data_IF_339799740037
#
_entry.id   IF_339799740037
#
_cell.length_a   1.000
_cell.length_b   1.000
_cell.length_c   1.000
_cell.angle_alpha   90.00
_cell.angle_beta   90.00
_cell.angle_gamma   90.00
#
_symmetry.space_group_name_H-M   'P 1'
#
loop_
_entity.id
_entity.type
_entity.pdbx_description
1 polymer ?
#
# COMPACT_ATOMS: atom_id res chain seq x y z
N UNK A 1 1.35 -14.26 -22.71
CA UNK A 1 2.15 -14.93 -21.56
C UNK A 1 2.52 -13.01 -20.84
N UNK A 2 2.33 -13.07 -19.79
CA UNK A 2 3.23 -12.12 -18.92
C UNK A 2 4.41 -12.62 -18.43
N UNK A 3 5.62 -11.55 -19.44
CA UNK A 3 7.18 -11.71 -19.55
C UNK A 3 7.80 -10.77 -17.72
N UNK A 4 8.47 -10.77 -17.16
CA UNK A 4 8.86 -10.47 -16.04
C UNK A 4 10.07 -10.49 -15.48
N UNK A 5 10.56 -9.32 -15.49
CA UNK A 5 12.49 -9.58 -14.94
C UNK A 5 12.23 -8.71 -13.57
N UNK A 6 12.73 -9.35 -12.70
CA UNK A 6 12.63 -9.01 -11.58
C UNK A 6 14.49 -8.28 -11.46
N UNK A 7 14.49 -7.40 -10.98
CA UNK A 7 16.23 -7.39 -10.79
C UNK A 7 16.09 -5.93 -9.00
N UNK A 8 17.36 -6.50 -8.26
CA UNK A 8 17.60 -6.18 -6.91
C UNK A 8 19.12 -5.59 -7.13
N UNK A 9 19.36 -4.54 -6.40
CA UNK A 9 20.62 -3.82 -5.78
C UNK A 9 20.77 -3.15 -4.44
N UNK A 10 21.75 -3.42 -4.10
CA UNK A 10 22.12 -3.06 -2.50
C UNK A 10 23.50 -2.26 -2.42
N UNK A 11 23.66 -1.57 -3.86
CA UNK A 11 24.99 -0.69 -4.05
C UNK A 11 24.29 0.48 -3.34
N UNK A 12 25.58 1.25 -2.90
CA UNK A 12 25.22 2.32 -2.03
C UNK A 12 25.20 4.14 -2.93
N UNK A 13 25.57 3.51 -4.23
CA UNK A 13 25.36 4.93 -4.72
C UNK A 13 24.60 4.58 -5.80
N UNK A 14 23.12 5.85 -5.82
CA UNK A 14 21.94 5.27 -6.24
C UNK A 14 21.99 5.22 -7.95
N UNK A 15 23.24 5.98 -8.24
CA UNK A 15 23.31 5.81 -10.06
C UNK A 15 23.39 3.89 -10.49
N UNK A 16 24.51 3.85 -9.92
CA UNK A 16 25.31 2.26 -10.08
C UNK A 16 24.04 1.01 -9.47
N UNK A 17 23.36 1.58 -8.75
CA UNK A 17 22.40 0.80 -7.71
C UNK A 17 21.33 0.38 -8.99
N UNK A 18 20.41 1.88 -9.20
CA UNK A 18 19.66 1.47 -10.19
C UNK A 18 20.15 0.90 -12.06
N UNK A 19 21.48 0.99 -12.34
CA UNK A 19 21.94 0.51 -13.52
C UNK A 19 21.88 -1.06 -12.96
N UNK A 20 22.33 -1.66 -11.88
CA UNK A 20 22.86 -2.92 -11.02
C UNK A 20 20.96 -3.69 -11.79
N UNK A 21 20.12 -2.98 -11.01
CA UNK A 21 18.88 -3.59 -10.85
C UNK A 21 18.49 -3.38 -12.19
N UNK A 22 18.70 -2.33 -12.84
CA UNK A 22 18.03 -2.42 -14.29
C UNK A 22 18.61 -3.56 -15.63
N UNK A 23 19.85 -3.87 -14.85
CA UNK A 23 21.19 -4.69 -15.75
C UNK A 23 19.70 -6.33 -15.79
N UNK A 24 20.24 -6.26 -13.92
CA UNK A 24 19.59 -7.50 -13.57
C UNK A 24 18.08 -7.68 -13.86
N UNK A 25 17.18 -6.97 -14.18
CA UNK A 25 15.53 -7.10 -14.64
C UNK A 25 15.92 -7.81 -16.02
N UNK A 26 16.86 -7.17 -16.83
CA UNK A 26 16.53 -7.09 -18.08
C UNK A 26 17.52 -8.68 -18.53
N UNK A 27 18.10 -9.38 -18.04
CA UNK A 27 18.64 -10.61 -17.98
C UNK A 27 17.37 -11.45 -17.47
N UNK A 28 16.56 -11.21 -16.60
CA UNK A 28 15.38 -12.34 -16.23
C UNK A 28 14.36 -12.53 -17.27
N UNK A 29 14.18 -11.02 -18.24
CA UNK A 29 13.12 -10.80 -19.33
C UNK A 29 13.61 -11.79 -20.34
N UNK A 30 12.86 -12.24 -21.26
CA UNK A 30 13.26 -13.24 -22.73
C UNK A 30 13.29 -12.13 -23.52
N UNK A 31 14.41 -12.19 -24.00
CA UNK A 31 15.29 -11.44 -25.26
C UNK A 31 14.51 -10.14 -26.38
N UNK A 32 13.20 -11.15 -26.27
CA UNK A 32 12.35 -10.92 -27.68
C UNK A 32 11.06 -9.75 -26.96
N UNK A 33 10.96 -9.75 -25.93
CA UNK A 33 9.96 -9.47 -25.13
C UNK A 33 9.81 -7.37 -25.16
N UNK A 34 9.01 -6.97 -25.42
CA UNK A 34 8.78 -5.56 -25.48
C UNK A 34 8.45 -4.97 -23.83
N UNK A 35 8.70 -3.88 -23.20
CA UNK A 35 8.84 -3.97 -22.08
C UNK A 35 7.58 -2.75 -22.11
N UNK A 36 6.16 -3.19 -21.18
CA UNK A 36 5.20 -2.25 -21.14
C UNK A 36 5.39 -1.46 -20.09
N UNK A 37 5.80 -2.10 -19.04
CA UNK A 37 6.04 -0.85 -17.63
C UNK A 37 7.22 -1.07 -16.66
N UNK A 38 7.54 0.15 -16.21
CA UNK A 38 8.51 -0.47 -15.07
C UNK A 38 8.22 -0.25 -13.61
N UNK A 39 8.17 -1.26 -12.56
CA UNK A 39 7.56 -0.55 -11.47
C UNK A 39 9.08 -0.78 -10.51
N UNK A 40 9.12 0.12 -9.76
CA UNK A 40 10.71 0.81 -8.84
C UNK A 40 9.76 0.89 -7.68
N UNK A 41 10.96 0.53 -6.57
CA UNK A 41 10.98 0.70 -5.26
C UNK A 41 11.86 1.01 -4.57
N UNK A 42 12.85 1.75 -4.28
CA UNK A 42 13.90 2.41 -3.79
C UNK A 42 13.55 2.28 -2.20
N UNK A 43 14.97 2.89 -1.03
CA UNK A 43 14.97 3.15 0.22
C UNK A 43 14.95 4.80 -0.20
N UNK A 44 14.42 5.17 0.85
CA UNK A 44 13.85 6.97 1.17
C UNK A 44 15.72 7.66 1.18
N UNK A 45 16.79 6.79 1.26
CA UNK A 45 17.93 7.42 1.70
C UNK A 45 19.14 7.85 0.57
N UNK A 46 18.30 6.91 -0.66
CA UNK A 46 18.45 7.50 -2.27
C UNK A 46 18.27 8.34 -2.86
N UNK A 47 19.16 9.56 -3.77
CA UNK A 47 18.67 10.06 -4.75
C UNK A 47 17.47 10.23 -5.90
N UNK A 48 16.95 10.68 -5.58
CA UNK A 48 15.64 10.30 -6.65
C UNK A 48 15.50 10.96 -7.74
N UNK A 49 16.52 11.74 -7.59
CA UNK A 49 16.77 12.56 -9.22
C UNK A 49 18.00 11.84 -9.88
N UNK A 50 19.01 11.06 -9.22
CA UNK A 50 20.11 10.11 -9.66
C UNK A 50 18.87 8.80 -10.19
N UNK A 51 18.42 8.02 -9.50
CA UNK A 51 17.75 6.82 -9.86
C UNK A 51 16.62 7.63 -11.12
N UNK A 52 16.33 8.66 -11.34
CA UNK A 52 15.09 8.84 -12.21
C UNK A 52 15.94 9.24 -13.69
N UNK A 53 17.12 9.78 -13.73
CA UNK A 53 17.51 10.08 -14.72
C UNK A 53 18.41 8.49 -15.25
N UNK A 54 18.92 7.73 -14.31
CA UNK A 54 19.73 6.41 -14.81
C UNK A 54 18.64 5.74 -15.52
N UNK A 55 17.00 5.55 -15.02
CA UNK A 55 16.10 4.79 -15.32
C UNK A 55 15.19 6.00 -17.06
N UNK A 56 15.52 6.79 -16.93
CA UNK A 56 15.66 8.12 -18.19
C UNK A 56 16.41 7.58 -19.40
N UNK A 57 17.41 7.17 -19.33
CA UNK A 57 18.35 7.12 -19.57
C UNK A 57 18.58 5.47 -20.43
N UNK A 58 18.50 4.43 -19.54
CA UNK A 58 18.48 3.05 -19.82
C UNK A 58 16.88 2.98 -20.00
N UNK A 59 15.58 3.26 -20.12
CA UNK A 59 14.29 2.68 -20.35
C UNK A 59 13.93 3.95 -20.80
N UNK A 60 14.42 5.02 -21.55
CA UNK A 60 13.58 6.07 -22.26
C UNK A 60 12.39 6.13 -22.80
N UNK A 61 11.57 4.73 -23.43
CA UNK A 61 10.57 4.59 -23.85
C UNK A 61 9.26 3.50 -22.87
N UNK A 62 9.99 3.11 -21.77
CA UNK A 62 8.84 2.45 -20.92
C UNK A 62 8.32 3.53 -20.03
N UNK A 63 7.27 3.26 -19.62
CA UNK A 63 6.75 3.98 -18.68
C UNK A 63 6.99 3.64 -17.49
N UNK A 64 7.43 4.28 -16.35
CA UNK A 64 8.12 3.82 -15.44
C UNK A 64 7.08 4.05 -13.96
N UNK A 65 6.57 3.53 -13.01
CA UNK A 65 6.18 4.17 -11.74
C UNK A 65 6.37 3.53 -10.50
N UNK A 66 6.08 4.06 -9.19
CA UNK A 66 6.61 3.63 -8.26
C UNK A 66 7.20 4.88 -7.12
N UNK A 67 7.94 4.68 -6.27
CA UNK A 67 8.54 5.19 -5.24
C UNK A 67 9.45 4.74 -4.17
N UNK A 68 9.72 5.87 -3.24
CA UNK A 68 10.63 5.51 -1.71
C UNK A 68 10.06 5.01 -0.87
N UNK A 69 10.27 3.70 -0.04
CA UNK A 69 9.60 3.53 1.15
C UNK A 69 11.06 3.33 2.25
N UNK A 70 10.31 3.20 3.42
CA UNK A 70 11.14 2.86 4.32
C UNK A 70 12.33 1.71 4.13
N UNK A 71 12.07 1.08 3.49
CA UNK A 71 12.81 -0.43 3.23
C UNK A 71 12.33 -1.32 2.06
N UNK A 72 12.79 -1.97 1.46
CA UNK A 72 12.46 -2.85 -0.30
C UNK A 72 12.86 -4.14 0.56
N UNK A 73 11.61 -4.74 0.11
CA UNK A 73 11.06 -6.21 -0.31
C UNK A 73 11.85 -6.93 -1.46
N UNK A 74 12.66 -7.76 -2.00
CA UNK A 74 13.00 -8.57 -2.54
C UNK A 74 12.82 -10.53 -2.11
N UNK A 75 12.91 -10.86 -2.84
CA UNK A 75 13.66 -12.51 -3.19
C UNK A 75 14.72 -12.50 -2.18
N UNK A 76 15.59 -11.93 -1.79
CA UNK A 76 16.72 -12.05 -1.55
C UNK A 76 16.56 -11.42 -0.13
N UNK A 77 16.18 -10.29 0.42
CA UNK A 77 15.90 -10.29 1.56
C UNK A 77 15.39 -8.58 1.60
N UNK A 78 15.01 -7.96 2.96
CA UNK A 78 14.66 -6.89 3.31
C UNK A 78 15.54 -5.91 3.36
N UNK A 79 15.56 -4.93 2.62
CA UNK A 79 16.76 -4.17 2.82
C UNK A 79 16.47 -2.55 2.98
N UNK A 80 17.04 -1.88 3.88
CA UNK A 80 16.96 -0.45 4.45
C UNK A 80 17.75 0.37 3.22
N UNK A 81 18.09 -0.24 2.72
CA UNK A 81 19.03 0.43 1.77
C UNK A 81 18.91 -0.36 0.17
N UNK A 82 18.37 -0.43 -0.55
CA UNK A 82 17.98 -0.99 -1.79
C UNK A 82 17.18 -0.26 -2.69
N UNK A 83 17.75 -0.72 -3.87
CA UNK A 83 16.65 -0.60 -4.90
C UNK A 83 15.67 -1.85 -5.51
N UNK A 84 14.42 -2.04 -5.52
CA UNK A 84 13.89 -3.26 -6.52
C UNK A 84 13.40 -2.74 -7.57
N UNK A 85 13.58 -3.32 -8.44
CA UNK A 85 12.74 -3.39 -10.09
C UNK A 85 11.87 -4.14 -10.63
N UNK A 86 10.89 -4.52 -10.94
CA UNK A 86 10.09 -4.84 -12.45
C UNK A 86 10.04 -4.38 -13.40
N UNK A 87 10.56 -5.04 -14.52
CA UNK A 87 10.54 -4.73 -16.03
C UNK A 87 9.47 -5.94 -16.30
N UNK A 88 7.69 -5.46 -16.62
CA UNK A 88 6.74 -6.66 -17.29
C UNK A 88 6.65 -6.17 -18.65
N UNK A 89 6.59 -7.21 -19.04
CA UNK A 89 5.90 -7.26 -20.53
C UNK A 89 4.66 -8.03 -20.91
N UNK A 90 3.36 -7.38 -21.28
CA UNK A 90 2.24 -7.96 -21.05
C UNK A 90 1.36 -8.32 -22.44
N UNK A 91 0.99 -9.91 -22.59
CA UNK A 91 -0.10 -10.61 -23.22
C UNK A 91 -0.08 -9.56 -24.45
N UNK A 92 -0.11 -9.96 -25.61
CA UNK A 92 -1.44 -9.43 -26.23
C UNK A 92 -3.06 -9.11 -25.99
N UNK A 93 -3.44 -7.76 -26.62
CA UNK A 93 -4.58 -7.45 -25.86
C UNK A 93 -4.74 -6.67 -24.32
N UNK A 94 -3.53 -7.10 -23.68
CA UNK A 94 -3.26 -6.42 -22.37
C UNK A 94 -2.80 -4.83 -22.38
N UNK A 95 -3.41 -3.74 -21.63
CA UNK A 95 -3.38 -2.04 -21.83
C UNK A 95 -3.02 -1.96 -20.32
N UNK A 96 -2.01 -0.87 -20.36
CA UNK A 96 -2.08 0.17 -19.51
C UNK A 96 -1.63 1.22 -19.46
N UNK A 97 -2.47 2.43 -18.29
CA UNK A 97 -2.07 3.92 -18.26
C UNK A 97 -1.31 4.39 -17.14
N UNK A 98 -0.60 5.12 -16.80
CA UNK A 98 -0.06 5.47 -16.00
C UNK A 98 -0.53 6.80 -15.71
N UNK A 99 -0.79 7.49 -14.69
CA UNK A 99 -0.85 9.09 -14.68
C UNK A 99 -0.74 9.70 -13.50
N UNK A 100 -0.56 10.68 -13.20
CA UNK A 100 0.03 11.51 -11.32
C UNK A 100 -1.35 12.71 -11.53
N UNK A 101 -1.25 12.78 -10.45
CA UNK A 101 -1.76 14.79 -9.91
C UNK A 101 -0.94 14.66 -8.50
N UNK A 102 -1.08 16.29 -8.44
CA UNK A 102 0.48 16.92 -8.25
C UNK A 102 -0.83 18.05 -7.26
N UNK A 103 0.04 18.47 -6.28
CA UNK A 103 -0.16 19.74 -5.27
C UNK A 103 -1.74 18.90 -4.49
N UNK A 104 -1.98 17.86 -4.27
CA UNK A 104 -2.85 17.37 -3.30
C UNK A 104 -3.12 18.40 -2.00
N UNK A 105 -2.51 18.61 -0.96
CA UNK A 105 -2.45 19.26 -0.13
C UNK A 105 -2.78 20.64 -0.08
N UNK A 106 -2.57 21.03 -1.70
CA UNK A 106 -3.01 22.78 -1.95
C UNK A 106 -4.52 22.77 -2.63
N UNK A 107 -4.54 21.27 -3.16
CA UNK A 107 -5.74 21.38 -4.14
C UNK A 107 -6.88 20.86 -3.25
N UNK A 108 -8.42 20.90 -3.31
CA UNK A 108 -9.49 20.11 -2.68
C UNK A 108 -9.42 18.41 -2.97
N UNK A 109 -9.55 17.34 -2.12
CA UNK A 109 -9.15 16.21 -2.30
C UNK A 109 -9.70 15.26 -2.87
N UNK A 110 -10.93 15.73 -3.87
CA UNK A 110 -12.12 15.05 -4.28
C UNK A 110 -11.65 15.63 -5.65
N UNK A 111 -11.47 16.61 -5.84
CA UNK A 111 -11.36 17.38 -7.46
C UNK A 111 -9.91 16.38 -7.97
N UNK A 112 -9.09 16.39 -6.77
CA UNK A 112 -7.25 15.53 -7.08
C UNK A 112 -7.81 14.39 -7.74
N UNK A 113 -8.51 13.75 -7.10
CA UNK A 113 -9.31 11.85 -7.19
C UNK A 113 -9.86 12.20 -8.52
N UNK A 114 -10.64 12.84 -9.00
CA UNK A 114 -11.28 12.96 -10.23
C UNK A 114 -10.57 13.14 -11.41
N UNK A 115 -9.03 13.96 -11.49
CA UNK A 115 -8.68 14.72 -12.03
C UNK A 115 -7.44 13.20 -12.57
N UNK A 116 -7.24 12.34 -10.96
CA UNK A 116 -6.28 11.44 -11.51
C UNK A 116 -7.18 10.69 -12.50
N UNK A 117 -8.78 9.99 -11.77
CA UNK A 117 -9.55 8.96 -12.72
C UNK A 117 -8.98 9.56 -13.76
N UNK A 118 -9.36 10.77 -14.06
CA UNK A 118 -9.87 10.82 -15.62
C UNK A 118 -8.39 10.86 -16.71
N UNK A 119 -7.37 11.33 -15.91
CA UNK A 119 -6.02 10.95 -16.86
C UNK A 119 -5.70 9.62 -16.73
N UNK A 120 -6.33 8.91 -15.90
CA UNK A 120 -5.82 6.89 -16.05
C UNK A 120 -7.04 6.39 -16.60
N UNK A 121 -7.97 6.85 -17.07
CA UNK A 121 -9.04 6.33 -18.05
C UNK A 121 -8.72 7.01 -19.43
N UNK A 122 -7.53 7.38 -19.52
CA UNK A 122 -6.97 7.95 -21.30
C UNK A 122 -6.60 6.61 -21.80
N UNK A 123 -7.76 6.55 -23.09
CA UNK A 123 -7.45 5.53 -24.06
C UNK A 123 -7.98 3.90 -23.86
N UNK A 124 -8.99 3.87 -22.77
CA UNK A 124 -9.43 2.63 -22.02
C UNK A 124 -10.89 3.05 -23.00
N UNK A 125 -10.98 4.12 -23.49
CA UNK A 125 -12.94 3.88 -24.28
C UNK A 125 -13.43 2.36 -24.69
N UNK A 126 -12.50 1.40 -25.21
CA UNK A 126 -12.82 0.15 -25.88
C UNK A 126 -12.11 -0.68 -25.40
N UNK A 127 -11.50 -0.88 -24.28
CA UNK A 127 -10.58 -1.47 -23.35
C UNK A 127 -11.46 -2.26 -21.87
N UNK A 128 -11.90 -2.98 -21.28
CA UNK A 128 -12.03 -3.44 -20.26
C UNK A 128 -11.03 -3.10 -19.17
N UNK A 129 -11.46 -2.25 -18.39
CA UNK A 129 -10.34 -2.17 -17.21
C UNK A 129 -10.73 -3.36 -15.97
N UNK A 130 -9.77 -3.39 -15.42
CA UNK A 130 -9.31 -4.01 -14.53
C UNK A 130 -8.88 -4.13 -13.14
N UNK A 131 -7.64 -3.36 -13.12
CA UNK A 131 -7.13 -2.96 -11.59
C UNK A 131 -6.98 -1.15 -11.77
N UNK A 132 -6.68 -1.11 -10.50
CA UNK A 132 -5.81 0.42 -10.34
C UNK A 132 -4.62 0.16 -9.45
N UNK A 133 -3.61 0.48 -9.54
CA UNK A 133 -2.44 0.23 -8.66
C UNK A 133 -2.19 2.18 -8.01
N UNK A 134 -2.26 2.23 -7.25
CA UNK A 134 -1.94 3.37 -6.69
C UNK A 134 -0.93 4.02 -5.27
N UNK A 135 -0.15 5.16 -5.75
CA UNK A 135 1.11 5.34 -5.01
C UNK A 135 0.96 6.80 -4.44
N UNK A 136 1.09 6.70 -2.91
CA UNK A 136 0.64 8.34 -2.37
C UNK A 136 2.00 8.51 -1.92
N UNK A 137 2.31 9.77 -1.85
CA UNK A 137 4.02 10.53 -1.09
C UNK A 137 3.60 10.42 0.43
N UNK A 138 2.44 10.76 0.98
CA UNK A 138 2.15 10.54 2.09
C UNK A 138 0.77 10.24 2.91
N UNK A 139 0.31 10.13 3.39
CA UNK A 139 -1.01 10.15 3.42
C UNK A 139 -1.81 11.44 3.52
N UNK A 140 -2.54 11.35 2.70
CA UNK A 140 -3.40 12.68 2.25
C UNK A 140 -4.68 13.14 3.36
N UNK A 141 -4.42 14.28 4.21
CA UNK A 141 -5.49 14.74 5.01
C UNK A 141 -6.42 15.00 3.59
N UNK A 142 -8.32 14.42 3.96
CA UNK A 142 -8.73 14.09 3.64
C UNK A 142 -8.74 13.04 2.32
N UNK A 143 -8.33 12.15 2.69
CA UNK A 143 -8.11 10.72 1.58
C UNK A 143 -9.78 10.13 1.59
N UNK A 144 -9.99 9.66 2.37
CA UNK A 144 -11.61 9.82 2.12
C UNK A 144 -12.49 10.12 0.88
N UNK A 145 -12.38 11.68 0.87
CA UNK A 145 -12.72 12.97 0.25
C UNK A 145 -12.30 12.46 -1.11
N UNK A 146 -10.78 12.44 -1.39
CA UNK A 146 -9.79 11.92 -2.54
C UNK A 146 -9.85 10.17 -3.29
N UNK A 147 -10.80 9.66 -2.10
CA UNK A 147 -10.95 8.51 -3.09
C UNK A 147 -12.37 8.25 -3.74
N UNK A 148 -13.25 9.32 -2.94
CA UNK A 148 -14.58 9.63 -3.43
C UNK A 148 -14.47 10.24 -4.55
N UNK A 149 -13.70 11.22 -5.16
CA UNK A 149 -13.95 11.52 -6.24
C UNK A 149 -12.74 10.51 -6.91
N UNK A 150 -11.61 9.62 -6.90
CA UNK A 150 -11.42 8.91 -7.72
C UNK A 150 -12.55 7.67 -8.28
N UNK A 151 -13.46 7.53 -6.47
CA UNK A 151 -14.54 6.44 -7.69
C UNK A 151 -16.21 7.24 -8.33
N UNK A 152 -15.70 8.12 -8.67
CA UNK A 152 -16.64 9.38 -9.22
C UNK A 152 -16.32 8.68 -10.44
N UNK A 153 -15.22 8.89 -11.29
CA UNK A 153 -14.58 8.99 -12.78
C UNK A 153 -14.58 6.94 -12.64
N UNK A 154 -13.84 6.37 -11.77
CA UNK A 154 -13.95 5.34 -12.14
C UNK A 154 -14.78 4.07 -12.03
N UNK A 155 -15.72 4.40 -10.93
CA UNK A 155 -16.95 3.22 -10.44
C UNK A 155 -16.75 3.46 -9.12
N UNK A 156 -17.93 3.38 -8.16
CA UNK A 156 -17.87 2.51 -7.05
C UNK A 156 -16.82 1.86 -6.52
N UNK A 157 -17.51 0.75 -7.35
CA UNK A 157 -17.19 -0.94 -7.29
C UNK A 157 -15.34 -1.14 -8.42
N UNK A 158 -15.03 -0.33 -8.83
CA UNK A 158 -13.55 -0.48 -9.33
C UNK A 158 -12.48 -0.69 -8.61
N UNK A 159 -12.03 -1.92 -8.84
CA UNK A 159 -11.12 -2.54 -8.09
C UNK A 159 -9.45 -1.74 -7.92
N UNK A 160 -8.95 -1.42 -6.65
CA UNK A 160 -7.41 -0.64 -6.65
C UNK A 160 -7.08 -1.08 -5.39
N UNK A 161 -5.94 -1.26 -5.07
CA UNK A 161 -4.58 -1.62 -4.32
C UNK A 161 -3.69 -0.39 -4.34
N UNK A 162 -3.02 -0.40 -3.54
CA UNK A 162 -2.03 1.03 -3.04
C UNK A 162 -0.92 1.17 -1.92
N UNK A 163 -0.15 1.82 -1.82
CA UNK A 163 0.84 2.02 -0.63
C UNK A 163 0.91 4.09 -0.43
N UNK A 164 0.77 4.34 0.63
CA UNK A 164 1.69 5.27 0.98
C UNK A 164 2.70 5.54 1.05
N UNK A 165 3.75 5.92 0.07
CA UNK A 165 5.06 6.19 0.50
C UNK A 165 5.96 7.02 0.98
N UNK A 166 6.37 6.78 1.96
CA UNK A 166 7.28 7.85 2.73
C UNK A 166 8.84 7.62 3.37
N UNK A 167 9.84 7.90 3.56
CA UNK A 167 10.99 8.23 4.82
C UNK A 167 10.64 7.32 5.92
N UNK A 168 11.43 7.00 6.23
CA UNK A 168 11.67 5.96 7.71
C UNK A 168 11.27 6.67 8.49
N UNK A 169 11.94 8.16 8.96
CA UNK A 169 12.33 8.76 9.74
C UNK A 169 11.95 10.38 9.24
N UNK A 170 11.28 10.91 7.98
CA UNK A 170 11.34 11.75 8.06
C UNK A 170 10.82 11.40 6.38
N UNK A 171 9.15 11.92 6.66
CA UNK A 171 8.11 12.27 5.50
C UNK A 171 8.23 12.77 4.99
N UNK A 172 9.42 14.15 5.18
CA UNK A 172 9.42 15.20 4.25
C UNK A 172 10.32 14.52 2.83
N UNK A 173 11.30 13.38 3.26
CA UNK A 173 11.81 12.34 2.01
C UNK A 173 10.84 10.91 1.37
N UNK A 174 9.94 11.52 1.25
CA UNK A 174 9.53 10.91 0.12
C UNK A 174 9.24 11.15 -1.56
N UNK A 175 9.31 10.23 -2.28
CA UNK A 175 9.35 10.34 -3.52
C UNK A 175 8.31 9.53 -4.43
N UNK A 176 7.63 9.87 -5.30
CA UNK A 176 6.87 9.32 -6.44
C UNK A 176 8.16 9.41 -7.58
N UNK A 177 7.79 8.11 -8.06
CA UNK A 177 8.28 8.43 -9.88
C UNK A 177 7.25 8.38 -11.09
N UNK A 178 7.32 8.56 -12.15
CA UNK A 178 6.35 8.84 -13.35
C UNK A 178 7.13 8.92 -14.04
N UNK A 179 7.58 8.07 -15.13
CA UNK A 179 8.85 8.29 -16.18
C UNK A 179 9.84 8.83 -15.84
N UNK A 180 10.13 9.73 -16.63
CA UNK A 180 11.68 10.20 -16.32
C UNK A 180 11.29 11.90 -15.04
N UNK A 181 9.97 11.72 -14.24
CA UNK A 181 9.44 12.63 -13.68
C UNK A 181 9.85 12.44 -11.48
N UNK A 182 10.08 13.05 -10.84
CA UNK A 182 9.77 12.96 -9.55
C UNK A 182 9.08 14.00 -8.60
N UNK A 183 8.25 13.39 -8.12
CA UNK A 183 7.37 14.49 -7.08
C UNK A 183 7.41 14.12 -5.97
N UNK A 184 6.46 15.14 -5.03
CA UNK A 184 6.18 14.79 -3.60
C UNK A 184 4.71 15.29 -3.68
N UNK A 185 4.18 15.51 -2.63
CA UNK A 185 2.53 15.56 -2.31
C UNK A 185 1.62 15.54 -3.88
N UNK A 186 1.98 14.35 -4.15
CA UNK A 186 1.15 13.79 -5.35
C UNK A 186 0.95 12.12 -4.92
N UNK A 187 -0.11 12.18 -5.85
CA UNK A 187 -0.74 10.13 -6.10
C UNK A 187 -0.32 10.60 -7.48
N UNK A 188 0.43 8.77 -7.69
CA UNK A 188 0.51 8.34 -9.18
C UNK A 188 0.17 7.33 -8.85
N UNK A 189 -0.70 6.47 -10.26
CA UNK A 189 -1.43 5.10 -10.25
C UNK A 189 -1.22 4.81 -11.85
N UNK A 190 -1.80 3.62 -11.95
CA UNK A 190 -1.72 2.49 -12.84
C UNK A 190 -2.56 2.17 -13.04
N UNK A 191 -3.86 1.90 -14.35
CA UNK A 191 -4.75 0.98 -14.42
C UNK A 191 -4.75 -0.17 -15.81
N UNK A 192 -4.60 -0.76 -14.87
CA UNK A 192 -4.65 -2.33 -16.09
C UNK A 192 -5.76 -2.34 -16.61
N UNK A 193 -5.87 -2.92 -18.21
CA UNK A 193 -7.21 -3.55 -18.42
C UNK A 193 -6.74 -4.92 -19.41
N UNK A 194 -8.15 -5.33 -20.07
CA UNK A 194 -7.67 -5.95 -21.36
C UNK A 194 -7.74 -7.84 -20.79
N UNK A 195 -6.44 -8.44 -21.50
CA UNK A 195 -6.28 -9.93 -21.20
C UNK A 195 -5.36 -10.01 -19.37
N UNK A 196 -5.94 -9.09 -18.45
CA UNK A 196 -4.89 -9.39 -17.33
C UNK A 196 -6.28 -9.50 -16.30
N UNK A 197 -5.68 -10.61 -15.58
CA UNK A 197 -5.81 -11.09 -14.11
C UNK A 197 -5.60 -10.89 -13.17
N UNK A 198 -6.05 -10.62 -12.23
CA UNK A 198 -5.43 -10.24 -10.91
C UNK A 198 -6.31 -10.92 -9.55
N UNK A 199 -5.56 -10.73 -8.68
CA UNK A 199 -6.38 -11.41 -6.90
C UNK A 199 -5.60 -10.63 -5.80
N UNK A 200 -5.98 -9.96 -5.01
CA UNK A 200 -6.06 -8.94 -3.81
C UNK A 200 -6.02 -9.41 -2.45
N UNK A 201 -5.43 -9.06 -1.66
CA UNK A 201 -5.78 -9.83 -0.10
C UNK A 201 -5.07 -8.73 0.77
N UNK A 202 -5.48 -8.51 1.92
CA UNK A 202 -5.26 -7.32 2.81
C UNK A 202 -5.42 -8.16 4.00
N UNK A 203 -4.37 -8.85 4.97
CA UNK A 203 -4.55 -8.63 6.71
C UNK A 203 -3.80 -7.67 7.28
N UNK A 204 -4.27 -7.54 8.77
CA UNK A 204 -3.02 -6.86 9.70
C UNK A 204 -2.87 -7.82 10.90
N UNK A 205 -3.71 -8.52 11.23
CA UNK A 205 -3.44 -9.76 12.37
C UNK A 205 -3.61 -9.13 13.63
N UNK A 206 -4.34 -8.41 13.81
CA UNK A 206 -4.10 -7.48 14.96
C UNK A 206 -5.79 -7.98 15.54
N UNK A 207 -5.76 -8.30 17.18
CA UNK A 207 -7.36 -9.08 17.67
C UNK A 207 -7.86 -7.72 18.56
N UNK A 208 -9.17 -7.80 18.74
CA UNK A 208 -9.98 -6.99 19.19
C UNK A 208 -9.96 -7.69 20.77
N UNK A 209 -9.23 -6.17 21.70
CA UNK A 209 -8.51 -6.34 22.89
C UNK A 209 -10.09 -5.27 23.47
N UNK A 210 -10.76 -6.26 24.68
CA UNK A 210 -11.64 -5.47 25.48
C UNK A 210 -13.39 -5.49 24.81
N UNK A 211 -14.00 -4.97 25.33
CA UNK A 211 -15.12 -4.18 24.87
C UNK A 211 -15.60 -3.39 23.51
N UNK A 212 -16.36 -2.95 23.38
CA UNK A 212 -16.58 -2.14 21.79
C UNK A 212 -16.91 -0.87 22.48
N UNK A 213 -16.72 0.52 22.18
CA UNK A 213 -16.97 1.41 22.68
C UNK A 213 -17.56 2.42 21.22
N UNK A 214 -18.09 3.65 21.57
CA UNK A 214 -19.21 4.55 21.14
C UNK A 214 -18.24 5.69 20.90
N UNK A 215 -17.48 5.84 19.31
CA UNK A 215 -16.60 7.50 19.22
C UNK A 215 -18.02 8.33 19.53
N UNK A 216 -18.18 9.17 20.36
CA UNK A 216 -19.17 10.29 20.82
C UNK A 216 -19.03 11.68 19.84
N UNK A 217 -17.57 11.71 19.55
CA UNK A 217 -17.27 13.41 19.12
C UNK A 217 -16.07 13.51 17.97
N UNK A 218 -16.28 13.57 16.95
CA UNK A 218 -14.55 13.38 15.78
C UNK A 218 -14.95 15.12 15.07
N UNK A 219 -13.76 15.51 14.67
CA UNK A 219 -13.48 16.57 14.08
C UNK A 219 -12.15 16.01 12.48
N UNK A 220 -12.60 15.38 11.78
CA UNK A 220 -11.43 15.04 10.80
C UNK A 220 -10.85 13.65 11.52
N UNK A 221 -9.52 13.90 11.31
CA UNK A 221 -8.94 12.86 11.84
C UNK A 221 -8.84 12.59 13.58
N UNK A 222 -9.13 13.77 14.24
CA UNK A 222 -9.36 14.00 15.87
C UNK A 222 -10.63 13.46 16.32
N UNK A 223 -10.83 12.78 17.10
CA UNK A 223 -11.31 11.42 18.41
C UNK A 223 -11.20 12.64 19.21
N UNK A 224 -12.45 13.72 19.79
CA UNK A 224 -13.06 14.53 21.04
C UNK A 224 -13.21 13.34 22.10
N UNK A 225 -14.25 12.62 21.75
CA UNK A 225 -14.83 11.86 22.91
C UNK A 225 -15.01 10.61 22.50
N UNK A 226 -15.11 9.32 23.28
CA UNK A 226 -15.09 7.96 23.38
C UNK A 226 -16.18 7.85 25.06
N UNK A 227 -17.35 7.27 24.41
CA UNK A 227 -18.43 6.83 25.38
C UNK A 227 -18.91 8.38 25.96
N UNK A 228 -18.75 9.81 25.28
CA UNK A 228 -19.08 10.51 26.39
C UNK A 228 -17.57 11.33 27.10
N UNK A 229 -16.32 10.62 27.23
CA UNK A 229 -15.52 10.82 27.86
C UNK A 229 -14.15 11.48 26.88
N UNK A 230 -13.20 12.13 27.47
CA UNK A 230 -12.04 12.22 26.59
C UNK A 230 -11.47 10.92 26.28
N UNK A 231 -11.58 11.22 24.97
CA UNK A 231 -10.58 9.72 24.08
C UNK A 231 -9.63 9.51 24.31
N UNK A 232 -8.77 10.20 25.17
CA UNK A 232 -7.31 9.15 25.78
C UNK A 232 -7.47 8.36 27.02
N UNK A 233 -9.06 8.08 27.30
CA UNK A 233 -9.47 7.68 28.86
C UNK A 233 -9.40 6.10 28.35
N UNK A 234 -9.91 5.69 26.89
CA UNK A 234 -9.98 4.65 26.23
C UNK A 234 -8.57 4.13 26.54
N UNK A 235 -7.16 3.94 26.10
CA UNK A 235 -6.08 3.90 26.61
C UNK A 235 -6.07 4.03 28.01
N UNK A 236 -6.41 4.63 29.13
CA UNK A 236 -5.95 4.56 30.52
C UNK A 236 -6.66 3.31 30.96
N UNK A 237 -7.97 2.90 30.60
CA UNK A 237 -8.61 2.03 31.22
C UNK A 237 -7.70 0.67 30.78
N UNK A 238 -7.31 0.37 29.31
CA UNK A 238 -6.73 -0.90 29.43
C UNK A 238 -5.36 -0.86 29.81
N UNK A 239 -4.31 0.48 30.07
CA UNK A 239 -2.99 -0.20 29.88
C UNK A 239 -2.75 0.55 30.97
N UNK A 240 -3.08 0.69 32.21
CA UNK A 240 -2.95 1.19 33.43
C UNK A 240 -1.70 2.22 33.54
N UNK A 241 -1.69 3.08 32.60
CA UNK A 241 -0.45 4.38 32.39
C UNK A 241 -0.72 5.27 32.88
N UNK A 242 0.04 6.23 33.93
CA UNK A 242 0.17 7.48 34.07
C UNK A 242 -0.30 8.02 33.07
N UNK A 243 -1.73 9.25 33.70
CA UNK A 243 -1.72 9.85 32.23
C UNK A 243 -0.93 10.72 31.38
N UNK A 244 0.24 11.38 32.18
CA UNK A 244 1.48 11.94 31.62
C UNK A 244 2.53 11.15 31.03
N UNK A 245 2.78 9.73 31.20
CA UNK A 245 3.31 9.07 30.75
C UNK A 245 2.90 8.12 29.50
N UNK A 246 1.41 8.30 29.36
CA UNK A 246 0.63 8.06 28.17
C UNK A 246 0.69 9.00 27.53
N UNK A 247 0.65 10.28 27.31
CA UNK A 247 0.60 11.14 26.40
C UNK A 247 1.97 11.19 25.49
N UNK A 248 3.07 11.41 26.12
CA UNK A 248 4.31 11.32 25.76
C UNK A 248 4.70 9.93 25.06
N UNK A 249 3.83 8.65 25.24
CA UNK A 249 4.58 7.37 24.86
C UNK A 249 3.67 6.65 24.29
N UNK A 250 2.30 7.19 23.76
CA UNK A 250 1.19 6.96 23.14
C UNK A 250 1.87 6.94 21.84
N UNK A 251 1.99 7.40 20.82
CA UNK A 251 2.22 7.53 19.48
C UNK A 251 3.07 6.03 19.13
N UNK A 252 4.03 5.77 20.10
CA UNK A 252 4.52 4.68 20.20
C UNK A 252 3.89 3.26 20.58
N UNK A 253 2.91 3.75 21.86
CA UNK A 253 2.17 2.34 22.33
C UNK A 253 0.96 2.13 21.16
N UNK A 254 0.59 3.12 20.39
CA UNK A 254 -0.72 2.67 19.47
C UNK A 254 -0.14 2.10 18.05
N UNK A 255 1.31 0.97 17.98
CA UNK A 255 1.59 0.97 17.05
C UNK A 255 1.17 -0.28 17.77
N UNK A 256 1.38 -0.86 18.64
CA UNK A 256 1.19 -2.13 19.64
C UNK A 256 -0.41 -2.80 19.74
N UNK A 257 -0.95 -1.11 19.90
CA UNK A 257 -2.15 -1.02 20.78
C UNK A 257 -3.01 -0.26 19.83
N UNK A 258 -3.46 -0.33 18.28
CA UNK A 258 -4.12 0.67 17.89
C UNK A 258 -5.85 0.93 17.81
N UNK A 259 -6.18 1.89 17.35
CA UNK A 259 -7.43 1.57 17.27
C UNK A 259 -8.59 0.99 16.01
N UNK A 260 -9.27 -0.07 16.53
CA UNK A 260 -9.67 -0.96 15.38
C UNK A 260 -11.68 -0.07 15.07
N UNK A 261 -11.70 0.72 13.84
CA UNK A 261 -13.08 0.81 13.26
C UNK A 261 -13.38 -0.71 12.87
N UNK A 262 -15.25 -0.85 13.51
CA UNK A 262 -15.84 -1.94 13.30
C UNK A 262 -16.42 -1.31 11.69
N UNK A 263 -16.54 -1.79 10.76
CA UNK A 263 -17.20 -1.74 9.39
C UNK A 263 -18.25 -2.51 9.09
N UNK A 264 -19.25 -2.33 9.35
CA UNK A 264 -20.05 -3.03 8.79
C UNK A 264 -20.52 -4.24 7.68
N UNK A 265 -20.54 -5.31 7.73
CA UNK A 265 -20.70 -6.44 7.21
C UNK A 265 -19.16 -6.78 6.84
N UNK A 266 -17.65 -6.42 7.83
CA UNK A 266 -16.77 -6.83 7.24
C UNK A 266 -16.19 -7.76 8.77
N UNK A 267 -15.45 -8.40 8.48
CA UNK A 267 -15.02 -9.33 9.80
C UNK A 267 -13.45 -8.40 10.37
N UNK A 268 -13.06 -7.99 9.62
CA UNK A 268 -12.07 -7.40 10.03
C UNK A 268 -12.18 -5.67 10.23
N UNK A 269 -11.20 -5.25 11.10
CA UNK A 269 -11.93 -3.92 11.63
C UNK A 269 -10.70 -3.24 10.73
N UNK A 270 -10.83 -1.99 10.27
CA UNK A 270 -9.94 -1.02 9.93
C UNK A 270 -9.51 -0.32 10.94
N UNK A 271 -7.86 -0.10 10.54
CA UNK A 271 -6.92 0.11 11.99
C UNK A 271 -6.56 1.68 11.86
N UNK A 272 -6.26 2.37 13.18
CA UNK A 272 -6.31 3.48 13.13
C UNK A 272 -4.89 3.57 14.63
N UNK A 273 -3.95 4.05 14.02
CA UNK A 273 -2.54 4.33 14.76
C UNK A 273 -2.94 5.64 15.28
N UNK A 274 -2.37 6.03 16.17
CA UNK A 274 -2.66 7.31 16.94
C UNK A 274 -1.44 8.00 17.17
N UNK A 275 -1.51 9.13 16.44
CA UNK A 275 -0.20 10.20 15.66
C UNK A 275 0.29 11.07 17.17
N UNK A 276 -1.00 11.45 17.94
CA UNK A 276 -0.45 12.69 18.77
C UNK A 276 -1.73 12.52 20.01
N UNK A 277 -1.41 13.19 21.29
CA UNK A 277 -2.69 13.33 22.12
C UNK A 277 -2.56 15.27 21.96
N UNK A 278 -3.81 15.75 21.63
CA UNK A 278 -3.81 17.06 22.07
C UNK A 278 -4.29 17.39 23.39
N UNK A 279 -4.52 18.91 23.56
CA UNK A 279 -5.58 19.07 24.53
C UNK A 279 -6.80 18.56 25.32
N UNK A 280 -6.89 18.55 26.26
CA UNK A 280 -8.48 18.07 27.00
C UNK A 280 -8.23 16.35 26.87
N UNK A 281 -7.73 15.36 26.40
CA UNK A 281 -7.29 14.23 25.47
C UNK A 281 -7.96 13.98 24.70
N UNK A 282 -7.67 14.57 23.13
CA UNK A 282 -7.84 14.20 22.47
C UNK A 282 -7.20 13.55 21.22
N UNK A 283 -7.42 12.42 20.65
CA UNK A 283 -6.53 11.90 19.86
C UNK A 283 -6.16 12.06 18.38
N UNK A 284 -5.04 12.28 17.66
CA UNK A 284 -5.33 12.78 16.81
C UNK A 284 -4.64 11.10 16.08
N UNK A 285 -6.00 10.77 14.88
CA UNK A 285 -5.27 9.20 14.23
C UNK A 285 -4.84 9.51 13.06
N UNK A 286 -4.43 8.52 12.72
CA UNK A 286 -3.51 8.40 11.19
C UNK A 286 -5.03 7.54 10.03
N UNK A 287 -5.78 8.68 9.95
CA UNK A 287 -6.56 8.82 8.85
C UNK A 287 -8.36 8.65 10.03
N UNK A 288 -9.33 9.46 9.40
CA UNK A 288 -10.30 9.85 9.88
C UNK A 288 -11.04 8.45 10.72
N UNK A 289 -12.16 8.82 11.34
CA UNK A 289 -12.89 7.65 12.02
C UNK A 289 -14.06 9.07 12.24
N UNK A 290 -15.14 7.83 11.66
CA UNK A 290 -16.75 8.73 11.56
C UNK A 290 -17.07 8.65 13.13
N UNK A 291 -17.71 10.04 13.79
CA UNK A 291 -18.70 9.79 14.69
C UNK A 291 -19.66 8.53 14.99
N UNK A 292 -20.38 8.16 15.55
CA UNK A 292 -21.17 7.26 15.45
C UNK A 292 -20.54 5.91 15.32
N UNK A 293 -18.76 5.64 15.20
CA UNK A 293 -18.21 4.54 14.52
C UNK A 293 -18.60 3.89 16.41
N UNK A 294 -18.17 2.54 15.92
CA UNK A 294 -18.04 1.09 17.03
C UNK A 294 -16.63 1.26 16.75
N UNK A 295 -15.74 1.41 18.08
CA UNK A 295 -14.71 1.12 18.03
C UNK A 295 -14.22 -0.25 19.09
N UNK A 296 -12.72 -0.72 18.73
CA UNK A 296 -12.42 -1.58 20.05
C UNK A 296 -10.46 -1.04 19.96
N UNK A 297 -9.65 -1.25 21.21
CA UNK A 297 -8.28 -1.52 20.97
C UNK A 297 -8.21 -2.74 20.46
N UNK A 298 -6.92 -2.62 19.77
CA UNK A 298 -6.51 -3.67 19.64
C UNK A 298 -4.87 -4.45 20.02
N UNK A 299 -4.88 -5.45 19.94
CA UNK A 299 -3.83 -6.01 20.20
C UNK A 299 -3.22 -6.85 19.41
N UNK A 300 -1.63 -7.05 19.30
CA UNK A 300 -1.08 -7.70 18.11
C UNK A 300 0.36 -8.67 18.83
N UNK A 301 0.44 -10.19 18.81
CA UNK A 301 1.26 -10.50 18.76
C UNK A 301 2.50 -10.18 17.37
N UNK A 302 3.84 -10.98 17.59
CA UNK A 302 4.50 -11.54 16.39
C UNK A 302 4.02 -12.67 15.53
N UNK A 303 3.37 -13.89 16.38
CA UNK A 303 3.29 -14.81 15.55
C UNK A 303 1.89 -14.21 15.21
N UNK A 304 0.75 -13.57 15.50
CA UNK A 304 -0.04 -13.21 14.85
C UNK A 304 -0.05 -12.01 13.58
N UNK A 305 0.41 -11.00 14.03
CA UNK A 305 1.40 -10.49 12.50
C UNK A 305 1.43 -11.59 11.38
N UNK A 306 2.68 -12.35 12.34
CA UNK A 306 3.19 -13.17 10.84
C UNK A 306 2.12 -14.03 10.18
N UNK A 307 1.42 -14.34 10.88
CA UNK A 307 0.06 -15.08 10.40
C UNK A 307 -0.71 -14.50 9.79
N UNK A 308 -1.20 -13.60 9.78
CA UNK A 308 -1.73 -12.35 8.42
C UNK A 308 -0.99 -12.85 6.69
N UNK A 309 0.17 -12.91 6.97
CA UNK A 309 0.83 -12.74 5.65
C UNK A 309 0.19 -14.18 4.99
N UNK A 310 0.21 -15.52 4.98
CA UNK A 310 -0.62 -16.47 4.59
C UNK A 310 -2.01 -16.18 4.12
N UNK A 311 -2.51 -15.72 5.62
CA UNK A 311 -3.89 -15.37 5.32
C UNK A 311 -4.50 -14.70 3.97
N UNK A 312 -3.92 -13.05 3.81
CA UNK A 312 -3.81 -12.27 2.53
C UNK A 312 -3.08 -12.59 1.18
N UNK A 313 -2.16 -13.76 1.17
CA UNK A 313 -1.85 -14.30 0.25
C UNK A 313 -3.20 -15.74 -0.58
N UNK A 314 -3.82 -16.16 0.38
CA UNK A 314 -4.65 -17.26 0.09
C UNK A 314 -5.77 -16.37 -0.40
N UNK A 315 -5.77 -15.51 0.05
CA UNK A 315 -7.00 -14.42 -0.14
C UNK A 315 -6.81 -14.04 -1.81
N UNK A 316 -5.82 -13.59 -1.82
CA UNK A 316 -5.49 -12.91 -3.26
C UNK A 316 -5.49 -14.02 -4.52
N UNK A 317 -4.96 -15.26 -4.18
CA UNK A 317 -4.78 -16.54 -4.73
C UNK A 317 -6.62 -16.84 -5.18
N UNK A 318 -7.63 -16.98 -4.20
CA UNK A 318 -9.10 -16.81 -3.90
C UNK A 318 -9.41 -16.31 -4.81
N UNK A 319 -9.02 -15.18 -4.97
CA UNK A 319 -9.91 -13.83 -6.05
C UNK A 319 -9.36 -14.06 -7.21
N UNK A 320 -8.08 -14.35 -7.60
CA UNK A 320 -7.03 -14.44 -9.05
C UNK A 320 -7.88 -15.54 -9.29
N UNK A 321 -8.46 -17.03 -8.54
CA UNK A 321 -8.71 -18.41 -9.04
C UNK A 321 -10.67 -17.96 -9.49
N UNK A 322 -11.00 -17.41 -8.57
CA UNK A 322 -12.61 -16.61 -9.19
C UNK A 322 -13.04 -15.67 -9.84
N UNK A 323 -11.78 -15.71 -10.71
CA UNK A 323 -11.96 -14.14 -12.01
C UNK A 323 -12.36 -14.93 -13.02
N UNK A 324 -13.77 -14.12 -13.65
CA UNK A 324 -14.29 -14.78 -14.73
C UNK A 324 -13.55 -14.23 -16.08
N UNK A 325 -12.46 -13.23 -15.90
CA UNK A 325 -11.58 -13.70 -17.02
C UNK A 325 -10.40 -14.29 -16.96
N UNK A 326 -10.47 -15.74 -16.22
CA UNK A 326 -9.60 -16.32 -16.26
C UNK A 326 -9.37 -17.48 -17.01
N UNK A 327 -8.46 -17.65 -18.31
CA UNK A 327 -8.62 -18.70 -19.09
C UNK A 327 -8.08 -19.89 -18.18
N UNK A 328 -8.83 -21.06 -18.16
CA UNK A 328 -8.55 -22.23 -17.65
C UNK A 328 -7.83 -23.02 -18.35
N UNK A 329 -6.98 -22.82 -19.14
CA UNK A 329 -5.76 -23.96 -19.93
C UNK A 329 -5.25 -22.78 -20.67
N UNK A 330 -4.61 -22.14 -19.72
CA UNK A 330 -3.11 -21.06 -20.47
C UNK A 330 -2.50 -21.50 -19.15
N UNK A 331 -0.88 -21.37 -19.51
CA UNK A 331 0.09 -21.53 -18.62
C UNK A 331 0.63 -19.97 -18.81
N UNK A 332 0.10 -18.99 -17.86
CA UNK A 332 0.03 -17.78 -17.20
C UNK A 332 1.40 -17.51 -16.38
N UNK A 333 1.73 -16.80 -16.28
CA UNK A 333 3.16 -16.21 -15.83
C UNK A 333 2.02 -15.39 -14.84
N UNK A 334 2.49 -15.64 -13.40
CA UNK A 334 2.11 -15.15 -12.20
C UNK A 334 2.95 -14.15 -11.64
N UNK A 335 2.80 -12.71 -11.30
CA UNK A 335 3.61 -11.41 -10.67
C UNK A 335 2.64 -11.10 -9.31
N UNK A 336 4.04 -11.34 -8.37
CA UNK A 336 3.00 -10.43 -6.64
C UNK A 336 4.01 -9.45 -6.35
N UNK A 337 3.04 -8.02 -6.53
CA UNK A 337 3.53 -7.01 -5.43
C UNK A 337 3.12 -6.77 -4.06
N UNK A 338 3.72 -7.15 -2.95
CA UNK A 338 3.87 -7.30 -1.65
C UNK A 338 4.33 -5.56 -0.86
N UNK A 339 3.25 -5.08 -0.44
CA UNK A 339 3.27 -3.78 0.51
C UNK A 339 3.06 -4.31 2.19
N UNK A 340 3.94 -4.01 2.78
CA UNK A 340 4.10 -4.44 4.78
C UNK A 340 3.92 -3.08 4.98
N UNK A 341 2.70 -2.41 6.15
CA UNK A 341 3.18 -2.00 7.24
C UNK A 341 4.68 -1.68 7.44
N UNK A 342 5.18 -0.50 7.79
CA UNK A 342 6.10 -0.27 9.12
C UNK A 342 6.14 -0.53 10.38
N UNK A 343 4.78 -0.64 11.15
CA UNK A 343 4.51 -0.78 12.19
C UNK A 343 4.78 -2.24 12.17
N UNK A 344 4.26 -3.49 11.50
CA UNK A 344 4.85 -4.50 11.27
C UNK A 344 5.99 -4.28 11.36
N UNK A 345 7.38 -4.08 10.64
CA UNK A 345 8.56 -3.68 10.69
C UNK A 345 9.25 -3.31 12.05
N UNK A 346 8.40 -2.40 12.86
CA UNK A 346 8.60 -2.41 14.07
C UNK A 346 8.27 -3.66 15.29
N UNK A 347 7.16 -3.84 14.73
CA UNK A 347 6.81 -4.46 15.67
C UNK A 347 7.43 -6.33 15.83
N UNK A 348 7.96 -6.49 14.81
CA UNK A 348 8.62 -7.74 14.41
C UNK A 348 10.10 -7.34 14.94
N UNK A 349 10.96 -6.41 14.45
CA UNK A 349 12.38 -5.79 14.40
C UNK A 349 13.62 -7.13 14.53
N UNK A 350 13.72 -7.93 15.37
CA UNK A 350 15.09 -8.38 15.13
C UNK A 350 14.32 -10.17 13.89
N UNK A 351 13.13 -10.48 14.19
CA UNK A 351 12.23 -11.16 13.64
C UNK A 351 11.94 -10.60 12.48
N UNK A 352 12.54 -9.41 11.62
CA UNK A 352 11.89 -9.32 10.20
C UNK A 352 12.08 -10.80 9.32
N UNK A 353 13.42 -11.12 9.22
CA UNK A 353 13.51 -12.00 8.17
C UNK A 353 12.43 -13.16 8.37
N UNK A 354 11.83 -13.52 9.25
CA UNK A 354 10.57 -14.16 9.40
C UNK A 354 9.51 -14.02 8.59
N UNK A 355 9.16 -12.76 8.47
CA UNK A 355 8.38 -12.13 7.10
C UNK A 355 8.52 -12.27 6.13
N UNK A 356 10.15 -12.80 5.47
CA UNK A 356 10.54 -12.50 3.92
C UNK A 356 10.06 -14.56 3.74
N UNK A 357 10.58 -15.06 5.10
CA UNK A 357 9.99 -16.39 5.11
C UNK A 357 8.62 -16.88 4.61
N UNK A 358 7.90 -16.24 5.68
CA UNK A 358 6.68 -16.12 5.29
C UNK A 358 6.27 -15.62 3.88
N UNK A 359 6.38 -14.81 3.83
CA UNK A 359 6.24 -14.35 2.17
C UNK A 359 6.61 -15.57 1.10
N UNK A 360 7.49 -16.25 0.89
CA UNK A 360 7.87 -16.69 0.36
C UNK A 360 7.35 -17.67 -0.12
N UNK A 361 7.32 -18.78 1.77
CA UNK A 361 6.48 -19.90 1.41
C UNK A 361 4.95 -19.78 0.83
N UNK A 362 4.68 -18.71 1.06
CA UNK A 362 3.11 -18.72 0.69
C UNK A 362 2.94 -18.36 -0.65
N UNK A 363 3.94 -17.67 -1.44
CA UNK A 363 3.78 -17.19 -2.88
C UNK A 363 4.22 -18.30 -3.34
N UNK A 364 5.00 -19.24 -3.04
CA UNK A 364 5.57 -20.32 -3.67
C UNK A 364 6.99 -20.16 -4.71
N UNK A 365 6.70 -20.41 -6.25
CA UNK A 365 7.46 -19.91 -7.10
C UNK A 365 7.07 -18.67 -8.36
N UNK A 366 5.69 -17.68 -7.17
CA UNK A 366 5.53 -16.43 -8.13
C UNK A 366 6.45 -15.74 -7.36
N UNK A 367 7.27 -15.15 -8.18
CA UNK A 367 8.00 -13.80 -8.09
C UNK A 367 7.60 -12.80 -7.94
N UNK A 368 8.09 -11.88 -6.73
CA UNK A 368 7.20 -10.66 -6.36
C UNK A 368 9.00 -9.35 -5.73
N UNK A 369 8.48 -8.83 -5.89
CA UNK A 369 8.95 -7.50 -4.91
C UNK A 369 8.22 -6.58 -4.08
N UNK A 370 8.32 -5.58 -3.07
CA UNK A 370 7.55 -5.40 -2.80
C UNK A 370 8.58 -4.12 -1.91
N UNK A 371 7.69 -3.52 -0.70
CA UNK A 371 8.14 -2.25 -0.12
C UNK A 371 7.69 -1.51 1.28
N UNK A 372 7.94 -1.27 2.30
CA UNK A 372 7.01 -1.28 3.90
C UNK A 372 6.58 0.30 3.19
N UNK A 373 5.82 0.56 3.64
CA UNK A 373 4.37 1.40 3.91
C UNK A 373 4.31 1.97 5.25
N UNK A 374 3.40 3.69 5.07
CA UNK A 374 2.98 4.27 6.25
C UNK A 374 1.54 3.96 5.95
N UNK A 375 0.97 3.11 4.82
CA UNK A 375 -0.03 2.90 5.35
C UNK A 375 -0.55 2.34 4.18
N UNK A 376 -1.62 1.81 3.51
CA UNK A 376 -2.02 0.78 2.48
C UNK A 376 -3.12 1.00 1.93
N UNK A 377 -3.70 1.21 0.94
CA UNK A 377 -4.94 1.09 0.14
C UNK A 377 -5.81 -0.04 -0.53
N UNK A 378 -6.53 -0.55 0.14
CA UNK A 378 -7.27 -1.39 -0.35
C UNK A 378 -8.77 -1.41 -0.30
N UNK A 379 -10.04 -2.22 -1.00
CA UNK A 379 -10.68 -2.74 -0.68
C UNK A 379 -10.90 -4.11 0.64
N UNK A 380 -12.00 -4.10 1.85
CA UNK A 380 -11.52 -4.85 2.50
C UNK A 380 -12.59 -6.59 1.53
N UNK A 381 -11.87 -7.39 1.56
CA UNK A 381 -12.58 -8.24 0.48
C UNK A 381 -13.16 -9.59 1.33
N UNK A 382 -14.33 -9.54 2.81
CA UNK A 382 -14.46 -10.88 3.08
C UNK A 382 -15.73 -11.44 2.77
N UNK A 383 -16.58 -10.46 2.77
CA UNK A 383 -18.09 -11.08 1.97
C UNK A 383 -18.85 -11.09 0.63
N UNK A 384 -18.49 -9.63 0.36
CA UNK A 384 -18.88 -9.76 -0.93
C UNK A 384 -18.05 -8.35 -1.62
N UNK A 385 -16.99 -9.06 -2.59
CA UNK A 385 -16.53 -7.55 -3.17
C UNK A 385 -17.25 -6.57 -3.54
N UNK A 386 -17.27 -5.26 -3.04
CA UNK A 386 -18.20 -4.09 -3.15
C UNK A 386 -17.46 -2.95 -3.74
N UNK A 387 -15.82 -3.19 -3.97
CA UNK A 387 -15.00 -2.16 -4.25
C UNK A 387 -15.17 -0.91 -3.67
N UNK A 388 -15.38 -0.66 -2.50
CA UNK A 388 -15.03 -0.13 -1.71
C UNK A 388 -13.86 0.40 -0.88
N UNK A 389 -13.03 1.65 -1.45
CA UNK A 389 -11.64 1.21 -1.13
C UNK A 389 -11.23 1.86 0.47
N UNK A 390 -10.40 1.49 1.18
CA UNK A 390 -10.27 2.15 2.15
C UNK A 390 -8.59 2.30 2.36
N UNK A 391 -8.02 3.59 3.38
CA UNK A 391 -7.01 3.62 3.86
C UNK A 391 -6.90 2.99 5.17
N UNK A 392 -6.08 2.01 4.81
CA UNK A 392 -5.09 1.24 6.00
C UNK A 392 -3.97 1.33 6.47
N UNK A 393 -3.67 0.91 7.66
CA UNK A 393 -2.61 0.99 8.98
C UNK A 393 -2.53 -0.40 9.31
N UNK A 394 -1.05 -0.73 9.70
CA UNK A 394 -0.51 -1.69 9.99
C UNK A 394 -0.77 -3.06 9.04
N UNK A 395 -1.16 -3.03 8.40
CA UNK A 395 -1.39 -4.04 7.24
C UNK A 395 -0.57 -4.83 6.71
N UNK A 396 -0.44 -5.74 5.76
CA UNK A 396 -0.05 -6.59 4.92
C UNK A 396 -0.63 -6.93 3.56
N UNK A 397 -0.30 -5.94 2.85
CA UNK A 397 -1.46 -6.12 1.03
C UNK A 397 -0.63 -7.20 0.59
N UNK A 398 -1.19 -7.73 -0.62
CA UNK A 398 -0.70 -8.31 -1.66
C UNK A 398 -1.58 -8.08 -3.08
N UNK A 399 -0.99 -8.00 -4.25
CA UNK A 399 -1.04 -8.24 -5.44
C UNK A 399 -0.93 -9.07 -6.36
N UNK A 400 -1.65 -10.42 -6.67
CA UNK A 400 -0.94 -10.88 -7.47
C UNK A 400 -1.82 -11.13 -9.20
N UNK A 401 -0.88 -10.74 -10.04
CA UNK A 401 -1.38 -10.37 -11.32
C UNK A 401 -1.06 -11.86 -12.58
N UNK A 402 -1.54 -12.09 -13.03
CA UNK A 402 -1.59 -12.78 -14.00
C UNK A 402 -2.12 -12.62 -15.49
N UNK A 403 -0.86 -12.79 -16.58
CA UNK A 403 -1.07 -13.01 -17.62
C UNK A 403 -0.60 -13.57 -18.89
#
# INVERSE_FOLDING_TARGET
MLDIGIGFSSEENAVLAAEEAIWKAKDNLNNSSKIDLALVFNSSEFSAAGIARTFSALLSDVPLIGGSGPAVISEKGIYKHGIVLALLGFPEGAYCNTAATRDINEKNPFTCGKELAEKLLFGFKNIPRNLGLLFFDRLIDGGPNFIAGLQENLGKSFPCIGASLSGQNDLTRSFLYLNNEVFNNSCAGVIWGGKITFGMGIKHGWKPLGKPHLVSSTVGNIINSIDDKPAVELYEEYLAYDPVKLKKSLKKLSVSYPIGVFIPGEEEYLLRNVTSVEDRGALVCQGSIPEGSTIRLMISTKETCLAAIPQAIKEAQKTLDGSLLRQSNARNSKFAIVFSSISRYNLLRRDIKEELNFIKKSLGEIPFLGVYTHGELAPLMESSYRGQIYFHNQDFSVLIIEG
#
